data_IF_267403426118
#
_entry.id   IF_267403426118
#
_cell.length_a   1.000
_cell.length_b   1.000
_cell.length_c   1.000
_cell.angle_alpha   90.00
_cell.angle_beta   90.00
_cell.angle_gamma   90.00
#
_symmetry.space_group_name_H-M   'P 1'
#
loop_
_entity.id
_entity.type
_entity.pdbx_description
1 polymer ?
#
# COMPACT_ATOMS: atom_id res chain seq x y z
N UNK A 1 0.18 -16.70 -2.31
CA UNK A 1 1.41 -17.81 -2.59
C UNK A 1 1.81 -18.40 -1.39
N UNK A 2 2.25 -19.77 -1.28
CA UNK A 2 2.25 -20.53 -0.43
C UNK A 2 3.33 -20.26 0.17
N UNK A 3 3.61 -20.66 1.74
CA UNK A 3 5.11 -21.03 2.00
C UNK A 3 5.93 -22.00 1.18
N UNK A 4 5.07 -23.20 0.83
CA UNK A 4 6.03 -23.84 0.40
C UNK A 4 6.99 -23.08 -1.03
N UNK A 5 6.08 -22.48 -1.77
CA UNK A 5 6.69 -21.31 -3.07
C UNK A 5 7.56 -20.70 -2.66
N UNK A 6 7.31 -20.08 -1.64
CA UNK A 6 7.68 -18.87 -1.04
C UNK A 6 9.73 -19.58 -0.77
N UNK A 7 9.54 -20.45 -0.35
CA UNK A 7 10.92 -20.88 0.07
C UNK A 7 11.71 -21.76 -1.26
N UNK A 8 10.88 -22.01 -1.74
CA UNK A 8 11.66 -22.87 -3.29
C UNK A 8 12.18 -21.59 -4.02
N UNK A 9 11.49 -20.19 -4.02
CA UNK A 9 11.61 -19.09 -4.51
C UNK A 9 13.00 -18.79 -3.91
N UNK A 10 12.92 -18.24 -2.81
CA UNK A 10 13.95 -17.76 -2.17
C UNK A 10 15.45 -18.51 -2.20
N UNK A 11 15.22 -20.08 -2.11
CA UNK A 11 16.62 -20.94 -2.60
C UNK A 11 17.24 -20.82 -4.14
N UNK A 12 16.13 -20.67 -4.65
CA UNK A 12 16.36 -20.65 -6.13
C UNK A 12 17.63 -19.68 -6.51
N UNK A 13 16.72 -18.32 -6.20
CA UNK A 13 17.57 -16.93 -6.25
C UNK A 13 18.51 -16.70 -5.26
N UNK A 14 18.74 -17.77 -4.39
CA UNK A 14 20.21 -17.87 -3.76
C UNK A 14 20.87 -18.95 -4.41
N UNK A 15 20.51 -19.51 -5.61
CA UNK A 15 21.18 -20.92 -6.10
C UNK A 15 21.96 -21.93 -5.58
N UNK A 16 21.06 -22.57 -4.20
CA UNK A 16 21.55 -23.40 -3.52
C UNK A 16 20.41 -24.49 -3.54
N UNK A 17 21.52 -25.96 -3.46
CA UNK A 17 19.75 -27.23 -3.05
C UNK A 17 18.96 -27.13 -2.35
N UNK A 18 18.08 -28.19 -2.24
CA UNK A 18 17.66 -28.09 -1.09
C UNK A 18 17.96 -29.13 0.11
N UNK A 19 19.53 -29.55 -0.06
CA UNK A 19 20.19 -30.60 0.61
C UNK A 19 20.93 -29.16 1.80
N UNK A 20 21.49 -28.54 0.67
CA UNK A 20 22.13 -27.22 1.40
C UNK A 20 21.37 -26.66 2.21
N UNK A 21 20.04 -25.92 1.78
CA UNK A 21 18.92 -25.59 2.65
C UNK A 21 18.68 -26.11 3.94
N UNK A 22 18.70 -27.55 4.09
CA UNK A 22 18.11 -28.27 4.85
C UNK A 22 19.72 -28.31 6.18
N UNK A 23 20.87 -28.75 5.45
CA UNK A 23 21.91 -28.38 6.50
C UNK A 23 22.01 -27.18 7.38
N UNK A 24 21.95 -26.39 6.22
CA UNK A 24 21.54 -24.45 7.46
C UNK A 24 20.33 -24.43 8.45
N UNK A 25 19.19 -24.89 7.79
CA UNK A 25 18.05 -25.29 8.69
C UNK A 25 18.16 -26.15 9.69
N UNK A 26 19.18 -27.29 9.93
CA UNK A 26 19.20 -28.01 10.68
C UNK A 26 18.35 -29.39 10.58
N UNK A 27 17.69 -29.64 9.13
CA UNK A 27 16.47 -30.01 8.98
C UNK A 27 16.76 -31.49 7.92
N UNK A 28 16.12 -32.23 7.70
CA UNK A 28 16.36 -33.21 6.40
C UNK A 28 16.15 -32.55 5.10
N UNK A 29 16.79 -32.92 4.49
CA UNK A 29 16.77 -32.71 2.67
C UNK A 29 15.06 -32.73 2.42
N UNK A 30 14.49 -34.43 2.73
CA UNK A 30 13.04 -34.51 2.48
C UNK A 30 12.27 -33.27 3.05
N UNK A 31 12.63 -33.05 4.26
CA UNK A 31 11.38 -31.81 4.83
C UNK A 31 11.60 -30.31 4.04
N UNK A 32 12.61 -30.13 3.51
CA UNK A 32 12.57 -29.01 2.26
C UNK A 32 11.90 -29.18 1.25
N UNK A 33 11.68 -30.64 0.61
CA UNK A 33 11.29 -31.03 -0.50
C UNK A 33 9.80 -31.29 -0.44
N UNK A 34 9.29 -31.41 1.22
CA UNK A 34 8.06 -31.66 1.28
C UNK A 34 7.72 -30.43 1.62
N UNK A 35 7.86 -29.25 1.64
CA UNK A 35 7.74 -28.17 2.79
C UNK A 35 7.73 -27.54 0.51
N UNK A 36 8.09 -27.67 0.34
CA UNK A 36 8.34 -27.41 -1.69
C UNK A 36 7.17 -27.49 -2.24
N UNK A 37 6.97 -29.06 -2.22
CA UNK A 37 5.82 -29.85 -2.70
C UNK A 37 4.71 -29.56 -2.17
N UNK A 38 4.61 -29.06 -1.04
CA UNK A 38 2.79 -28.55 -0.18
C UNK A 38 2.46 -30.06 0.55
N UNK A 39 3.45 -30.74 0.80
CA UNK A 39 3.27 -31.98 1.61
C UNK A 39 2.99 -31.97 2.73
N UNK A 40 4.09 -31.24 3.36
CA UNK A 40 3.95 -30.42 4.97
C UNK A 40 4.37 -28.98 5.27
N UNK A 41 4.14 -28.07 6.30
CA UNK A 41 4.38 -26.98 5.94
C UNK A 41 5.71 -27.08 7.50
N UNK A 42 6.85 -25.99 6.91
CA UNK A 42 7.81 -26.11 8.20
C UNK A 42 7.10 -25.68 10.11
N UNK A 43 8.13 -26.60 10.91
CA UNK A 43 7.72 -26.27 11.95
C UNK A 43 7.99 -24.52 12.41
N UNK A 44 6.77 -24.13 13.29
CA UNK A 44 6.68 -23.07 13.80
C UNK A 44 8.29 -22.44 14.45
N UNK A 45 9.19 -23.01 15.03
CA UNK A 45 10.27 -22.85 15.46
C UNK A 45 11.54 -22.72 14.15
N UNK A 46 11.17 -23.44 12.86
CA UNK A 46 12.13 -23.24 11.94
C UNK A 46 12.02 -21.78 11.48
N UNK A 47 10.75 -21.18 11.37
CA UNK A 47 9.96 -19.98 10.77
C UNK A 47 11.07 -18.81 10.80
N UNK A 48 11.76 -18.74 11.85
CA UNK A 48 12.61 -17.59 11.73
C UNK A 48 14.10 -17.70 11.44
N UNK A 49 14.40 -18.61 11.73
CA UNK A 49 16.14 -18.91 10.89
C UNK A 49 15.65 -19.39 9.72
N UNK A 50 14.71 -19.80 8.75
CA UNK A 50 14.53 -19.32 7.56
C UNK A 50 14.66 -17.76 6.77
N UNK A 51 13.64 -17.16 7.64
CA UNK A 51 13.55 -15.93 7.29
C UNK A 51 14.85 -15.11 7.52
N UNK A 52 16.00 -15.40 8.51
CA UNK A 52 17.10 -14.58 8.96
C UNK A 52 18.07 -15.47 8.33
N UNK A 53 18.35 -16.67 7.32
CA UNK A 53 19.49 -17.21 6.66
C UNK A 53 19.03 -16.25 5.51
N UNK A 54 17.81 -15.84 4.92
CA UNK A 54 17.15 -15.37 3.60
C UNK A 54 17.52 -13.71 3.64
N UNK A 55 17.34 -13.22 5.07
CA UNK A 55 17.85 -11.86 5.39
C UNK A 55 15.89 -10.92 4.67
N UNK A 56 15.23 -11.81 5.47
CA UNK A 56 13.58 -10.94 5.05
C UNK A 56 12.80 -11.06 6.66
N UNK A 57 11.83 -10.31 6.33
CA UNK A 57 11.12 -10.59 7.66
C UNK A 57 10.15 -11.69 8.12
N UNK A 58 9.71 -11.65 8.78
CA UNK A 58 8.67 -12.92 8.81
C UNK A 58 7.09 -12.51 7.96
N UNK A 59 6.88 -11.34 7.65
CA UNK A 59 5.93 -11.04 7.18
C UNK A 59 6.03 -11.63 5.48
N UNK A 60 7.30 -11.08 5.29
CA UNK A 60 7.59 -11.39 3.47
C UNK A 60 8.22 -12.79 3.58
N UNK A 61 8.46 -13.44 4.54
CA UNK A 61 8.39 -15.25 4.50
C UNK A 61 6.97 -15.92 4.25
N UNK A 62 5.94 -15.00 4.80
CA UNK A 62 4.41 -15.95 4.86
C UNK A 62 3.72 -15.19 3.21
N UNK A 63 4.44 -14.38 2.78
CA UNK A 63 3.82 -13.32 1.72
C UNK A 63 2.90 -12.22 2.39
N UNK A 64 2.82 -12.29 3.96
CA UNK A 64 1.69 -11.44 4.48
C UNK A 64 2.35 -9.82 4.50
N UNK A 65 2.27 -9.58 3.59
CA UNK A 65 2.14 -7.97 3.23
C UNK A 65 0.84 -7.74 4.24
N UNK A 66 1.18 -6.80 5.28
CA UNK A 66 0.13 -5.77 5.93
C UNK A 66 -0.11 -4.74 4.87
N UNK A 67 0.93 -4.79 3.37
CA UNK A 67 0.55 -4.16 2.22
C UNK A 67 -0.72 -5.41 1.15
N UNK A 68 -1.02 -6.32 1.73
CA UNK A 68 -1.92 -7.13 0.94
C UNK A 68 -3.29 -6.49 1.15
N UNK A 69 -3.43 -5.29 1.48
CA UNK A 69 -4.14 -4.47 1.66
C UNK A 69 -4.16 -3.91 0.30
N UNK A 70 -5.19 -3.62 -0.72
CA UNK A 70 -5.53 -2.80 -1.83
C UNK A 70 -5.38 -1.67 -1.00
N UNK A 71 -4.59 -0.50 -2.28
CA UNK A 71 -4.29 0.88 -1.83
C UNK A 71 -6.19 1.59 -1.24
N UNK A 72 -7.28 1.22 -1.47
CA UNK A 72 -8.34 1.56 -1.17
C UNK A 72 -8.40 1.22 -0.13
N UNK A 73 -8.31 -0.18 0.50
CA UNK A 73 -8.66 -0.37 2.03
C UNK A 73 -7.67 0.01 2.67
N UNK A 74 -6.19 0.69 2.59
CA UNK A 74 -5.48 1.17 2.94
C UNK A 74 -5.77 2.94 3.28
N UNK A 75 -6.65 3.43 2.36
CA UNK A 75 -6.69 4.84 1.75
C UNK A 75 -8.47 4.79 3.30
N UNK A 76 -9.19 3.90 3.18
CA UNK A 76 -9.96 3.92 4.48
C UNK A 76 -9.73 3.53 5.26
N UNK A 77 -8.79 3.12 5.74
CA UNK A 77 -8.18 2.96 7.03
C UNK A 77 -7.40 3.95 7.57
N UNK A 78 -6.78 4.61 6.15
CA UNK A 78 -6.17 5.93 6.71
C UNK A 78 -6.93 7.00 7.01
N UNK A 79 -8.50 6.92 6.47
CA UNK A 79 -9.25 8.08 6.45
C UNK A 79 -10.14 8.12 7.68
N UNK A 80 -9.95 6.53 8.48
CA UNK A 80 -10.92 6.33 9.53
C UNK A 80 -9.41 6.70 10.82
N UNK A 81 -8.55 6.61 10.95
CA UNK A 81 -7.21 6.55 11.63
C UNK A 81 -7.07 8.26 11.79
N UNK A 82 -7.14 9.29 10.84
CA UNK A 82 -7.52 10.44 11.20
C UNK A 82 -8.61 11.13 11.07
N UNK A 83 -9.34 10.32 11.72
CA UNK A 83 -10.74 10.93 11.47
C UNK A 83 -11.34 11.57 10.85
N UNK A 84 -11.25 11.78 9.60
CA UNK A 84 -11.39 12.31 8.28
C UNK A 84 -13.08 11.25 8.06
N UNK A 85 -13.08 9.62 8.11
CA UNK A 85 -14.29 8.87 7.67
C UNK A 85 -14.98 8.91 9.36
N UNK A 86 -16.35 9.00 9.77
CA UNK A 86 -16.75 9.05 10.61
C UNK A 86 -17.95 7.85 10.11
N UNK A 87 -18.29 7.20 11.00
CA UNK A 87 -19.79 6.29 11.26
C UNK A 87 -20.42 6.64 12.45
N UNK A 88 -21.48 7.50 11.90
CA UNK A 88 -22.36 8.44 12.38
C UNK A 88 -23.46 8.66 11.56
N UNK A 89 -24.88 8.97 12.06
CA UNK A 89 -26.07 8.81 11.35
C UNK A 89 -26.07 10.94 11.24
N UNK A 90 -26.04 10.95 9.88
CA UNK A 90 -25.77 12.57 9.19
C UNK A 90 -26.97 12.20 8.62
N UNK A 91 -27.69 13.74 8.69
CA UNK A 91 -28.64 14.09 7.61
C UNK A 91 -28.09 15.29 6.61
N UNK A 92 -28.40 14.51 5.94
CA UNK A 92 -27.75 15.28 3.99
C UNK A 92 -29.07 16.33 4.05
N UNK A 93 -28.90 17.29 2.82
CA UNK A 93 -29.24 18.51 2.26
C UNK A 93 -30.53 17.66 1.27
N UNK A 94 -30.67 16.70 1.30
CA UNK A 94 -31.74 16.26 -0.10
C UNK A 94 -32.71 15.54 1.28
N UNK A 95 -32.77 15.38 2.40
CA UNK A 95 -33.45 15.08 3.87
C UNK A 95 -33.50 12.79 4.02
N UNK A 96 -32.06 12.93 3.33
CA UNK A 96 -31.89 11.08 3.67
C UNK A 96 -31.23 11.13 5.45
N UNK A 97 -30.75 9.90 5.76
CA UNK A 97 -29.60 9.96 6.90
C UNK A 97 -28.66 8.76 5.69
N UNK A 98 -26.83 9.64 6.20
CA UNK A 98 -26.21 8.40 6.18
C UNK A 98 -25.68 8.37 6.85
N UNK A 99 -25.42 6.69 7.26
CA UNK A 99 -24.56 6.11 8.14
C UNK A 99 -22.75 6.54 8.79
N UNK A 100 -22.65 7.35 7.65
CA UNK A 100 -21.23 7.61 7.31
C UNK A 100 -21.27 8.87 6.80
N UNK A 101 -19.77 9.55 7.32
CA UNK A 101 -19.24 10.83 6.79
C UNK A 101 -18.43 11.57 6.40
N UNK A 102 -18.03 11.97 5.42
CA UNK A 102 -16.83 12.21 5.17
C UNK A 102 -16.31 13.76 5.20
N UNK A 103 -15.01 14.53 6.05
CA UNK A 103 -14.68 15.20 6.28
C UNK A 103 -13.26 15.93 5.84
N UNK A 104 -13.90 16.35 4.52
CA UNK A 104 -12.19 16.89 3.98
C UNK A 104 -11.24 18.02 4.29
N UNK A 105 -12.15 18.55 5.91
CA UNK A 105 -11.27 19.28 6.44
C UNK A 105 -9.68 18.95 7.34
N UNK A 106 -10.03 17.78 7.79
CA UNK A 106 -9.34 17.45 8.67
C UNK A 106 -7.90 17.15 8.14
N UNK A 107 -7.45 17.11 7.28
CA UNK A 107 -5.95 17.04 7.15
C UNK A 107 -5.22 18.51 7.01
N UNK A 108 -5.01 18.34 8.01
CA UNK A 108 -4.47 19.89 8.47
C UNK A 108 -2.68 19.83 8.61
N UNK A 109 -1.94 18.29 8.47
CA UNK A 109 -0.60 17.91 8.77
C UNK A 109 -0.02 17.55 7.15
N UNK A 110 1.72 18.22 6.97
CA UNK A 110 1.98 17.52 5.71
C UNK A 110 2.24 15.96 6.09
N UNK A 111 2.44 15.55 6.47
CA UNK A 111 2.29 14.09 6.87
C UNK A 111 0.95 13.21 6.39
N UNK A 112 -0.37 13.61 6.30
CA UNK A 112 -1.98 13.65 6.06
C UNK A 112 -1.83 13.93 4.54
N UNK A 113 -1.44 15.13 4.13
CA UNK A 113 -1.31 15.58 3.04
C UNK A 113 -0.67 14.72 1.80
N UNK A 114 1.02 14.62 2.53
CA UNK A 114 1.84 14.12 1.56
C UNK A 114 0.95 12.48 1.55
N UNK A 115 0.50 11.60 2.23
CA UNK A 115 -0.13 10.56 2.05
C UNK A 115 -1.43 10.64 1.88
N UNK A 116 -1.88 11.18 1.45
CA UNK A 116 -3.27 11.66 0.06
C UNK A 116 -2.85 11.21 -0.68
N UNK A 117 -1.43 12.67 -0.89
CA UNK A 117 -1.07 12.29 -2.44
C UNK A 117 -0.50 10.97 -2.85
N UNK A 118 -0.36 9.87 -2.19
CA UNK A 118 0.37 8.61 -2.81
C UNK A 118 -0.83 7.81 -2.67
N UNK A 119 -2.06 7.86 -2.06
CA UNK A 119 -3.17 7.06 -2.08
C UNK A 119 -3.81 7.93 -3.86
N UNK A 120 -4.02 8.96 -4.11
CA UNK A 120 -4.21 9.46 -5.38
C UNK A 120 -3.33 8.94 -6.51
N UNK A 121 -1.62 9.30 -6.32
CA UNK A 121 -0.70 8.87 -7.22
C UNK A 121 -0.88 7.53 -7.44
N UNK A 122 -1.14 6.24 -6.71
CA UNK A 122 -1.39 5.09 -6.70
C UNK A 122 -2.63 4.85 -7.29
N UNK A 123 -3.89 5.39 -7.21
CA UNK A 123 -5.05 5.59 -8.11
C UNK A 123 -5.10 5.79 -9.43
N UNK A 124 -4.57 7.00 -10.02
CA UNK A 124 -4.11 7.48 -11.31
C UNK A 124 -3.22 6.04 -11.66
N UNK A 125 -2.11 5.59 -11.37
CA UNK A 125 -1.10 4.16 -12.16
C UNK A 125 -2.22 3.43 -11.90
N UNK A 126 -2.94 2.92 -10.85
CA UNK A 126 -3.98 1.42 -10.93
C UNK A 126 -4.95 1.36 -12.03
N UNK A 127 -5.65 2.64 -12.20
CA UNK A 127 -6.64 2.65 -13.47
C UNK A 127 -6.18 3.33 -14.85
N UNK A 128 -4.38 3.15 -14.75
CA UNK A 128 -4.10 3.68 -15.97
C UNK A 128 -4.42 5.20 -16.84
N UNK A 129 -5.13 6.12 -15.75
CA UNK A 129 -5.12 7.38 -15.97
C UNK A 129 -3.56 7.81 -17.10
N UNK A 130 -4.15 8.38 -17.79
CA UNK A 130 -2.91 9.32 -18.95
C UNK A 130 -3.52 10.55 -18.47
N UNK A 131 -2.38 11.35 -17.58
CA UNK A 131 -2.79 12.82 -17.57
C UNK A 131 -1.61 13.73 -17.60
N UNK A 132 -1.54 14.56 -18.20
CA UNK A 132 -0.40 15.92 -18.62
C UNK A 132 -0.44 17.15 -17.71
N UNK A 133 -1.74 16.94 -17.02
CA UNK A 133 -1.92 18.22 -15.89
C UNK A 133 -2.84 17.75 -14.79
N UNK A 134 -2.64 17.75 -13.90
CA UNK A 134 -3.35 18.36 -12.70
C UNK A 134 -4.29 19.15 -12.37
N UNK A 135 -5.45 19.33 -12.66
CA UNK A 135 -5.79 20.99 -12.04
C UNK A 135 -6.59 20.55 -10.82
N UNK A 136 -6.22 21.56 -9.93
CA UNK A 136 -6.97 22.54 -8.75
C UNK A 136 -8.00 22.93 -8.95
N UNK A 137 -9.59 22.48 -8.43
CA UNK A 137 -10.44 23.62 -8.70
C UNK A 137 -10.90 24.75 -7.76
N UNK A 138 -10.02 24.36 -6.78
CA UNK A 138 -10.06 25.26 -4.80
C UNK A 138 -8.76 25.14 -4.70
N UNK A 139 -9.06 26.21 -3.76
CA UNK A 139 -7.94 26.29 -2.96
C UNK A 139 -7.23 25.48 -1.70
N UNK A 140 -8.54 24.79 -1.59
CA UNK A 140 -8.78 23.62 -0.44
C UNK A 140 -7.40 22.38 -1.15
N UNK A 141 -7.79 22.34 -2.60
CA UNK A 141 -7.67 21.07 -3.42
C UNK A 141 -5.86 21.36 -3.59
N UNK A 142 -5.40 22.75 -3.46
CA UNK A 142 -3.80 22.95 -4.36
C UNK A 142 -3.27 22.19 -3.40
N UNK A 143 -2.87 21.84 -2.04
CA UNK A 143 -1.65 21.28 -1.22
C UNK A 143 -1.45 19.35 -1.69
N UNK A 144 -3.20 18.60 -1.98
CA UNK A 144 -3.26 17.98 -2.50
C UNK A 144 -2.64 17.45 -3.99
N UNK A 145 -2.75 18.53 -4.30
CA UNK A 145 -2.56 17.94 -6.25
C UNK A 145 -0.94 18.04 -6.13
N UNK A 146 -0.31 19.18 -5.55
CA UNK A 146 1.16 19.55 -5.00
C UNK A 146 1.84 17.87 -4.79
N UNK A 147 1.34 17.75 -3.37
CA UNK A 147 1.57 16.17 -3.10
C UNK A 147 0.97 14.87 -4.18
N UNK A 148 -0.04 15.29 -5.12
CA UNK A 148 0.02 13.95 -5.92
C UNK A 148 1.65 14.09 -6.46
N UNK A 149 1.60 15.17 -7.55
CA UNK A 149 1.99 15.41 -8.56
C UNK A 149 3.55 14.93 -8.06
N UNK A 150 4.24 15.64 -6.56
CA UNK A 150 5.50 15.30 -6.30
C UNK A 150 5.62 13.45 -6.13
N UNK A 151 4.38 13.23 -5.98
CA UNK A 151 4.72 11.58 -5.54
C UNK A 151 4.49 10.73 -7.00
N UNK A 152 3.58 11.24 -7.73
CA UNK A 152 3.12 10.68 -9.31
C UNK A 152 5.17 11.01 -9.75
N UNK A 153 6.03 12.09 -9.90
CA UNK A 153 7.42 12.06 -9.91
C UNK A 153 8.33 11.38 -9.04
N UNK A 154 7.80 11.17 -7.82
CA UNK A 154 9.10 10.62 -7.38
C UNK A 154 9.02 8.90 -7.46
N UNK A 155 7.84 8.67 -7.07
CA UNK A 155 7.46 6.96 -7.35
C UNK A 155 7.27 6.57 -8.76
N UNK A 156 7.03 7.23 -9.58
CA UNK A 156 6.31 6.56 -10.95
C UNK A 156 7.21 6.91 -12.14
N UNK A 157 7.86 8.44 -12.18
CA UNK A 157 8.98 9.15 -13.21
C UNK A 157 7.60 9.56 -13.84
N UNK A 158 6.20 9.82 -13.36
CA UNK A 158 5.54 10.89 -14.44
C UNK A 158 5.62 12.34 -13.74
N UNK A 159 6.03 13.40 -14.63
CA UNK A 159 5.92 14.33 -14.61
C UNK A 159 4.73 15.24 -15.12
N UNK A 160 4.10 16.54 -14.51
CA UNK A 160 2.68 16.49 -14.81
C UNK A 160 2.56 17.71 -14.45
N UNK A 161 2.09 18.57 -15.25
CA UNK A 161 1.62 20.23 -14.93
C UNK A 161 0.58 20.91 -14.25
N UNK A 162 1.05 21.59 -13.42
CA UNK A 162 -0.65 22.01 -12.54
C UNK A 162 -1.30 22.77 -13.02
N UNK A 163 -2.61 22.68 -12.89
CA UNK A 163 -3.23 23.92 -13.60
C UNK A 163 -4.38 24.46 -12.90
N UNK A 164 -3.82 25.72 -11.74
CA UNK A 164 -4.84 25.93 -10.73
C UNK A 164 -5.75 27.00 -11.06
N UNK A 165 -7.02 26.62 -11.31
CA UNK A 165 -8.18 27.58 -11.72
C UNK A 165 -8.19 28.89 -10.40
N UNK A 166 -7.47 29.92 -10.63
CA UNK A 166 -7.55 31.32 -10.10
C UNK A 166 -8.82 31.94 -10.57
N UNK A 167 -10.16 31.56 -9.75
CA UNK A 167 -11.12 32.51 -9.88
C UNK A 167 -10.65 34.32 -9.08
N UNK A 168 -10.24 34.67 -9.91
CA UNK A 168 -10.07 36.32 -9.78
C UNK A 168 -11.49 36.79 -9.15
N UNK A 169 -11.60 37.50 -7.84
CA UNK A 169 -12.63 38.02 -7.57
C UNK A 169 -12.74 39.09 -7.81
N UNK A 170 -13.76 39.24 -9.15
CA UNK A 170 -14.08 40.57 -9.80
C UNK A 170 -14.80 41.40 -8.53
N UNK A 171 -13.50 42.47 -8.30
CA UNK A 171 -13.55 43.28 -7.56
C UNK A 171 -15.21 43.97 -7.73
N UNK A 172 -16.04 44.23 -6.83
CA UNK A 172 -17.40 44.42 -6.77
C UNK A 172 -17.65 45.92 -5.82
#
# INVERSE_FOLDING_TARGET
MLIGDKIRSLRKNKNITQTQLAEVLSVSAQSVSKWENHLSVPDISVLPVIARYFGITMDDLFSYRLDALTYKERFIRFMVDNGMLRFEDRPLSNGRVSPYYIHSGYHRMGSQISRLGEFYAECIREHGIESNCLVGVNEREIPLLIATGMTLFAKYGVDSHYCMNYIAEKDA
#
